data_IF_230297871228
#
_entry.id   IF_230297871228
#
_cell.length_a   1.000
_cell.length_b   1.000
_cell.length_c   1.000
_cell.angle_alpha   90.00
_cell.angle_beta   90.00
_cell.angle_gamma   90.00
#
_symmetry.space_group_name_H-M   'P 1'
#
loop_
_entity.id
_entity.type
_entity.pdbx_description
1 polymer ?
#
# COMPACT_ATOMS: atom_id res chain seq x y z
N UNK A 1 16.36 12.57 24.54
CA UNK A 1 16.10 12.12 22.93
C UNK A 1 14.52 13.00 23.26
N UNK A 2 14.05 13.65 22.44
CA UNK A 2 13.03 14.50 22.49
C UNK A 2 12.15 13.33 21.46
N UNK A 3 11.06 12.60 22.11
CA UNK A 3 10.16 11.82 21.33
C UNK A 3 9.11 12.62 20.29
N UNK A 4 9.48 13.40 19.21
CA UNK A 4 8.99 13.84 18.48
C UNK A 4 7.51 13.35 18.45
N UNK A 5 7.27 11.52 18.34
CA UNK A 5 6.32 10.89 17.82
C UNK A 5 5.15 11.26 19.20
N UNK A 6 5.34 12.00 20.47
CA UNK A 6 4.06 12.30 21.16
C UNK A 6 3.22 13.79 20.89
N UNK A 7 3.43 13.84 20.07
CA UNK A 7 3.13 15.87 19.70
C UNK A 7 2.53 15.87 18.37
N UNK A 8 1.97 14.45 17.63
CA UNK A 8 1.35 14.31 16.36
C UNK A 8 -0.38 14.81 16.67
N UNK A 9 -1.31 15.27 16.53
CA UNK A 9 -2.75 15.85 16.43
C UNK A 9 -3.05 14.53 15.61
N UNK A 10 -2.33 13.90 14.49
CA UNK A 10 -3.12 12.67 13.71
C UNK A 10 -2.36 11.59 14.20
N UNK A 11 -3.52 10.60 13.99
CA UNK A 11 -3.18 8.68 14.67
C UNK A 11 -2.30 8.32 14.42
N UNK A 12 -1.66 7.48 14.42
CA UNK A 12 -0.36 6.49 13.78
C UNK A 12 -1.40 5.75 13.24
N UNK A 13 -0.64 5.50 11.53
CA UNK A 13 -0.93 4.51 10.86
C UNK A 13 -1.34 2.64 11.67
N UNK A 14 -0.96 2.63 12.79
CA UNK A 14 -1.17 1.57 13.59
C UNK A 14 -2.88 1.55 14.38
N UNK A 15 -3.04 2.82 14.71
CA UNK A 15 -4.39 2.84 14.71
C UNK A 15 -5.31 2.65 14.05
N UNK A 16 -5.03 2.98 12.65
CA UNK A 16 -5.93 2.60 11.35
C UNK A 16 -6.31 1.00 11.40
N UNK A 17 -5.13 0.45 11.50
CA UNK A 17 -5.14 -0.84 11.23
C UNK A 17 -5.76 -1.50 12.06
N UNK A 18 -5.62 -1.42 13.34
CA UNK A 18 -6.71 -1.46 14.45
C UNK A 18 -8.53 -1.42 14.10
N UNK A 19 -8.87 -0.82 13.08
CA UNK A 19 -9.99 -0.62 13.06
C UNK A 19 -10.86 -1.28 11.63
N UNK A 20 -12.14 -1.45 12.08
CA UNK A 20 -13.03 -1.90 11.13
C UNK A 20 -13.13 -1.24 9.78
N UNK A 21 -12.89 -1.09 8.80
CA UNK A 21 -13.20 -0.42 7.57
C UNK A 21 -14.90 -0.93 7.26
N UNK A 22 -15.23 0.45 6.78
CA UNK A 22 -16.64 0.55 5.64
C UNK A 22 -16.28 0.40 4.42
N UNK A 23 -17.19 -0.89 4.06
CA UNK A 23 -16.89 -0.85 2.17
C UNK A 23 -17.76 -0.30 1.44
N UNK A 24 -17.63 0.25 0.38
CA UNK A 24 -18.31 0.57 -0.35
C UNK A 24 -17.83 0.27 -2.07
N UNK A 25 -19.30 -0.34 -3.01
CA UNK A 25 -18.91 -0.39 -4.30
C UNK A 25 -18.70 0.30 -5.08
N UNK A 26 -17.93 0.43 -6.09
CA UNK A 26 -17.57 1.64 -7.18
C UNK A 26 -18.76 1.57 -8.29
N UNK A 27 -18.64 2.58 -8.95
CA UNK A 27 -19.51 1.87 -10.23
C UNK A 27 -18.60 1.14 -11.47
N UNK A 28 -17.12 1.24 -11.16
CA UNK A 28 -16.37 0.44 -11.98
C UNK A 28 -16.02 -0.60 -11.47
N UNK A 29 -16.63 -1.61 -10.50
CA UNK A 29 -16.33 -2.38 -10.39
C UNK A 29 -15.35 -2.35 -8.92
N UNK A 30 -14.21 -1.61 -8.85
CA UNK A 30 -13.47 -1.52 -7.44
C UNK A 30 -14.26 -1.44 -6.19
N UNK A 31 -13.72 -2.06 -4.89
CA UNK A 31 -14.25 -1.62 -3.53
C UNK A 31 -13.27 -0.66 -2.90
N UNK A 32 -13.95 0.60 -2.01
CA UNK A 32 -13.50 1.44 -1.59
C UNK A 32 -13.91 1.06 -0.06
N UNK A 33 -12.34 1.09 0.31
CA UNK A 33 -12.34 1.28 1.62
C UNK A 33 -12.23 2.09 2.77
N UNK A 34 -12.96 2.47 3.45
CA UNK A 34 -12.73 3.97 4.72
C UNK A 34 -13.03 3.00 5.78
N UNK A 35 -11.70 3.87 6.84
CA UNK A 35 -10.99 3.41 8.06
C UNK A 35 -11.61 4.66 8.45
N UNK A 36 -12.34 4.66 9.70
CA UNK A 36 -12.02 5.90 10.65
C UNK A 36 -12.22 6.16 11.79
N UNK A 37 -10.79 6.98 12.56
CA UNK A 37 -10.38 6.92 13.40
C UNK A 37 -10.67 8.41 13.95
N UNK A 38 -11.89 8.97 14.29
CA UNK A 38 -12.16 10.13 14.60
C UNK A 38 -11.20 11.08 15.22
N UNK A 39 -10.98 12.23 14.89
CA UNK A 39 -11.95 13.22 13.72
C UNK A 39 -11.45 12.58 12.31
N UNK A 40 -10.40 11.74 12.12
CA UNK A 40 -9.75 11.22 10.45
C UNK A 40 -10.68 10.31 10.45
N UNK A 41 -9.95 10.42 8.94
CA UNK A 41 -10.62 9.36 7.76
C UNK A 41 -9.59 8.86 7.12
N UNK A 42 -9.28 7.35 6.78
CA UNK A 42 -8.53 7.07 5.28
C UNK A 42 -9.18 6.35 4.35
N UNK A 43 -8.82 6.50 3.28
CA UNK A 43 -9.85 6.04 2.08
C UNK A 43 -8.61 5.29 1.30
N UNK A 44 -8.67 3.87 0.75
CA UNK A 44 -8.19 2.98 -0.69
C UNK A 44 -9.06 2.54 -1.33
N UNK A 45 -8.60 2.23 -2.16
CA UNK A 45 -9.63 1.44 -3.33
C UNK A 45 -9.05 0.17 -3.71
N UNK A 46 -9.35 -0.91 -4.10
CA UNK A 46 -9.19 -1.79 -4.94
C UNK A 46 -10.18 -2.60 -5.46
N UNK A 47 -9.68 -3.64 -6.44
CA UNK A 47 -10.39 -4.87 -6.95
C UNK A 47 -11.04 -5.87 -5.82
N UNK A 48 -10.27 -5.81 -5.06
CA UNK A 48 -10.58 -6.74 -3.55
C UNK A 48 -10.71 -6.29 -1.50
N UNK A 49 -11.79 -6.41 -0.92
CA UNK A 49 -12.02 -5.68 0.19
C UNK A 49 -10.95 -5.69 0.72
N UNK A 50 -10.16 -6.88 0.79
CA UNK A 50 -8.71 -6.62 1.80
C UNK A 50 -7.45 -5.96 1.01
N UNK A 51 -7.77 -6.22 -0.26
CA UNK A 51 -7.02 -4.97 -0.85
C UNK A 51 -7.17 -3.55 -0.90
N UNK A 52 -8.43 -3.15 -0.63
CA UNK A 52 -9.17 -1.94 -0.44
C UNK A 52 -8.92 -0.94 1.00
N UNK A 53 -8.62 -2.54 2.11
CA UNK A 53 -8.03 -2.35 3.41
C UNK A 53 -7.07 -1.80 3.13
N UNK A 54 -6.30 -2.94 2.69
CA UNK A 54 -4.11 -2.58 2.32
C UNK A 54 -4.39 -1.12 1.82
N UNK A 55 -4.58 -0.89 0.75
CA UNK A 55 -4.43 0.48 0.24
C UNK A 55 -5.20 1.70 1.05
N UNK A 56 -5.86 1.30 1.76
CA UNK A 56 -6.49 2.18 2.93
C UNK A 56 -5.38 2.49 3.96
N UNK A 57 -4.66 1.25 4.72
CA UNK A 57 -3.67 1.85 5.47
C UNK A 57 -2.24 2.34 4.96
N UNK A 58 -1.89 2.13 3.19
CA UNK A 58 -1.16 2.54 2.84
C UNK A 58 -1.13 4.13 2.95
N UNK A 59 -2.57 4.07 2.76
CA UNK A 59 -2.36 5.83 2.19
C UNK A 59 -2.68 6.60 3.73
N UNK A 60 -2.93 5.52 5.16
CA UNK A 60 -2.66 6.41 6.46
C UNK A 60 -1.20 6.95 6.58
N UNK A 61 -0.35 5.86 6.36
CA UNK A 61 1.33 5.59 6.38
C UNK A 61 2.16 7.69 6.08
N UNK A 62 1.32 7.11 3.82
CA UNK A 62 1.70 8.37 3.79
C UNK A 62 1.38 9.92 4.03
N UNK A 63 -0.13 9.79 4.68
CA UNK A 63 -0.50 11.34 5.29
C UNK A 63 0.77 11.08 6.68
N UNK A 64 0.66 10.54 7.31
CA UNK A 64 1.55 10.78 8.69
C UNK A 64 2.86 10.98 8.53
N UNK A 65 3.32 10.39 7.23
CA UNK A 65 5.04 11.22 6.87
C UNK A 65 4.63 12.50 6.27
N UNK A 66 3.28 12.80 6.18
CA UNK A 66 3.65 15.13 5.50
C UNK A 66 3.60 15.56 7.29
N UNK A 67 3.28 15.02 7.86
CA UNK A 67 3.36 15.46 9.87
C UNK A 67 4.50 15.11 10.35
N UNK A 68 5.22 13.84 9.83
CA UNK A 68 6.43 13.22 10.08
C UNK A 68 7.30 13.29 9.39
N UNK A 69 7.94 14.53 8.62
CA UNK A 69 9.13 14.27 7.43
C UNK A 69 9.95 13.04 7.26
N UNK A 70 10.65 13.01 8.98
CA UNK A 70 11.21 11.58 8.93
C UNK A 70 11.18 10.13 8.98
N UNK A 71 10.01 9.88 8.82
CA UNK A 71 9.25 8.92 8.85
C UNK A 71 9.07 8.00 8.01
N UNK A 72 9.73 7.06 7.93
CA UNK A 72 9.95 5.76 6.62
C UNK A 72 8.82 5.01 6.64
N UNK A 73 7.38 5.48 5.39
CA UNK A 73 6.54 4.80 4.88
C UNK A 73 6.66 3.08 4.89
N UNK A 74 6.56 2.33 5.63
CA UNK A 74 6.45 0.43 5.18
C UNK A 74 6.25 0.21 3.80
N UNK A 75 7.11 -0.45 3.41
CA UNK A 75 6.68 -1.07 1.84
C UNK A 75 5.83 -2.15 2.22
N UNK A 76 4.16 -2.11 1.58
CA UNK A 76 2.85 -3.14 1.92
C UNK A 76 3.70 -4.49 1.22
N UNK A 77 4.77 -4.52 0.52
CA UNK A 77 5.41 -5.48 -0.19
C UNK A 77 7.22 -6.12 -0.07
N UNK A 78 7.23 -7.20 0.01
CA UNK A 78 8.75 -7.63 0.17
C UNK A 78 9.58 -7.29 -1.14
N UNK A 79 11.21 -6.95 -1.01
CA UNK A 79 11.92 -6.35 -1.66
C UNK A 79 11.97 -7.45 -3.29
N UNK A 80 11.59 -8.46 -2.78
CA UNK A 80 11.50 -9.69 -4.09
C UNK A 80 10.39 -11.08 -3.71
N UNK A 81 9.33 -11.16 -4.41
CA UNK A 81 8.41 -12.10 -3.75
C UNK A 81 7.92 -12.47 -5.74
N UNK A 82 7.05 -13.70 -5.76
CA UNK A 82 5.94 -14.22 -6.37
C UNK A 82 4.53 -13.95 -5.54
N UNK A 83 3.60 -13.26 -6.44
CA UNK A 83 2.37 -13.22 -6.25
C UNK A 83 1.19 -14.67 -6.90
N UNK A 84 0.04 -14.24 -6.03
CA UNK A 84 -0.98 -15.79 -6.17
C UNK A 84 -0.72 -16.62 -7.96
N UNK A 85 -0.28 -15.12 -8.60
CA UNK A 85 -0.41 -15.76 -10.26
C UNK A 85 0.77 -16.09 -10.57
N UNK A 86 1.89 -16.21 -9.94
CA UNK A 86 3.30 -16.69 -10.02
C UNK A 86 4.44 -15.57 -10.77
N UNK A 87 3.73 -14.92 -11.14
CA UNK A 87 4.56 -13.45 -11.15
C UNK A 87 5.50 -12.83 -10.14
N UNK A 88 6.78 -12.87 -10.48
CA UNK A 88 7.79 -12.44 -10.30
C UNK A 88 8.03 -10.96 -10.13
N UNK A 89 8.08 -10.25 -8.90
CA UNK A 89 8.02 -8.61 -8.52
C UNK A 89 9.06 -8.73 -7.96
N UNK A 90 9.93 -7.92 -8.27
CA UNK A 90 11.51 -7.04 -7.88
C UNK A 90 11.13 -5.85 -7.74
N UNK A 91 11.44 -5.07 -6.82
CA UNK A 91 12.30 -4.36 -6.18
C UNK A 91 13.07 -3.38 -6.68
N UNK A 92 12.65 -1.86 -7.49
CA UNK A 92 13.55 -1.66 -8.65
C UNK A 92 14.47 -0.55 -7.22
N UNK A 93 15.84 -0.69 -7.64
CA UNK A 93 17.06 0.42 -7.57
C UNK A 93 16.37 1.68 -7.02
N UNK A 94 16.68 2.66 -6.02
CA UNK A 94 16.48 3.95 -5.37
C UNK A 94 16.20 5.26 -6.76
N UNK A 95 17.31 5.11 -7.68
CA UNK A 95 17.44 5.24 -9.16
C UNK A 95 16.00 4.95 -10.00
N UNK A 96 15.89 3.89 -9.85
CA UNK A 96 14.96 2.96 -11.34
C UNK A 96 13.87 3.80 -10.48
N UNK A 97 13.61 3.85 -9.57
CA UNK A 97 12.28 4.16 -8.64
C UNK A 97 11.51 5.41 -8.88
N UNK A 98 12.62 6.25 -9.55
CA UNK A 98 12.02 7.82 -9.93
C UNK A 98 11.73 7.85 -10.89
N UNK A 99 11.95 7.00 -12.10
CA UNK A 99 11.78 7.45 -13.13
C UNK A 99 10.33 6.12 -13.70
N UNK A 100 10.82 4.67 -13.35
CA UNK A 100 10.06 3.74 -14.11
C UNK A 100 9.04 3.04 -13.00
N UNK A 101 9.06 3.35 -11.91
CA UNK A 101 7.73 2.77 -10.84
C UNK A 101 8.63 2.05 -9.35
N UNK A 102 7.96 1.59 -8.51
CA UNK A 102 8.53 0.95 -7.31
C UNK A 102 9.06 -0.78 -7.48
N UNK A 103 8.27 -1.20 -8.16
CA UNK A 103 8.39 -2.69 -8.67
C UNK A 103 8.66 -2.85 -10.47
N UNK A 104 9.59 -3.47 -11.05
CA UNK A 104 9.24 -4.44 -11.79
C UNK A 104 8.83 -5.97 -11.75
N UNK A 105 7.98 -6.33 -13.02
CA UNK A 105 7.29 -8.26 -12.91
C UNK A 105 7.87 -8.27 -14.47
N UNK A 106 7.39 -9.36 -14.91
CA UNK A 106 7.13 -9.72 -16.10
C UNK A 106 6.02 -10.51 -16.60
N UNK A 107 5.79 -9.75 -17.43
CA UNK A 107 4.02 -9.79 -18.30
C UNK A 107 3.87 -11.36 -18.80
N UNK A 108 2.92 -11.49 -19.12
CA UNK A 108 2.55 -13.13 -19.57
C UNK A 108 3.30 -13.01 -21.33
N UNK A 109 3.49 -11.94 -21.55
CA UNK A 109 4.14 -11.99 -23.02
C UNK A 109 5.72 -11.92 -22.84
N UNK A 110 5.68 -11.83 -21.65
CA UNK A 110 7.76 -11.87 -21.97
C UNK A 110 8.49 -10.33 -21.53
N UNK A 111 7.89 -9.86 -21.73
CA UNK A 111 8.17 -8.27 -21.07
C UNK A 111 8.28 -7.50 -20.44
N UNK A 112 9.55 -6.82 -19.78
CA UNK A 112 9.75 -6.08 -18.57
C UNK A 112 8.54 -4.76 -18.35
N UNK A 113 7.47 -5.02 -17.40
CA UNK A 113 6.49 -4.07 -17.40
C UNK A 113 7.12 -3.39 -15.94
N UNK A 114 6.67 -2.03 -15.36
CA UNK A 114 6.91 -1.77 -13.66
C UNK A 114 5.09 -1.47 -13.58
N UNK A 115 5.48 -0.86 -12.17
CA UNK A 115 4.49 -0.59 -11.14
C UNK A 115 4.55 0.19 -9.96
N UNK A 116 4.16 1.27 -9.37
CA UNK A 116 4.37 1.94 -8.23
C UNK A 116 3.27 0.91 -7.05
N UNK A 117 3.80 1.17 -6.22
CA UNK A 117 2.92 0.32 -5.22
C UNK A 117 1.16 0.65 -4.71
N UNK A 118 0.99 1.82 -5.24
CA UNK A 118 -0.76 1.82 -5.59
C UNK A 118 -0.94 1.31 -6.19
N UNK A 119 -0.31 1.36 -7.46
CA UNK A 119 -1.25 0.59 -8.68
C UNK A 119 -1.07 -0.77 -8.26
N UNK A 120 0.35 -1.63 -7.50
CA UNK A 120 0.02 -3.22 -7.06
C UNK A 120 -1.24 -3.35 -5.72
N UNK A 121 -1.83 -2.46 -5.17
CA UNK A 121 -2.64 -2.31 -4.16
C UNK A 121 -3.91 -2.16 -5.23
N UNK A 122 -4.22 -1.48 -5.53
CA UNK A 122 -5.27 -1.35 -6.87
C UNK A 122 -5.74 -2.85 -7.08
N UNK A 123 -5.03 -3.59 -7.77
CA UNK A 123 -4.86 -4.94 -8.18
C UNK A 123 -4.71 -6.34 -7.93
N UNK A 124 -5.09 -5.33 -6.20
CA UNK A 124 -4.49 -6.95 -5.29
C UNK A 124 -3.74 -7.58 -5.33
N UNK A 125 -2.59 -6.89 -5.63
CA UNK A 125 -1.06 -8.00 -5.82
C UNK A 125 -0.98 -8.21 -4.34
N UNK A 126 -0.70 -9.33 -4.07
CA UNK A 126 -0.45 -10.65 -2.80
C UNK A 126 0.89 -11.76 -2.98
N UNK A 127 1.84 -11.43 -2.44
CA UNK A 127 2.92 -12.15 -2.07
C UNK A 127 2.22 -14.01 -1.60
N UNK A 128 2.48 -14.79 -2.97
CA UNK A 128 2.05 -16.08 -2.15
C UNK A 128 2.57 -16.80 -1.06
N UNK A 129 2.27 -17.32 -0.18
CA UNK A 129 2.52 -17.72 0.85
C UNK A 129 3.80 -18.89 0.91
N UNK A 130 4.00 -19.67 -0.43
CA UNK A 130 4.99 -20.54 -0.84
C UNK A 130 6.43 -20.28 -1.02
N UNK A 131 6.12 -18.92 -0.73
CA UNK A 131 7.72 -18.10 -0.55
C UNK A 131 8.61 -18.06 0.73
N UNK A 132 8.53 -18.55 1.62
CA UNK A 132 9.03 -18.94 3.05
C UNK A 132 10.15 -20.68 2.73
#
# INVERSE_FOLDING_TARGET
>A
MVDFDERSAYPKPLDFEVMRPEYEEAEDGTVIATITVSPFEVTGSSVSEPGARRSAIYQAHKTYKTYHPNYEIPSPFPDEFRDQEGILWKRLSPMARTMLGDYSFTDPDGEEDYANIEQMLIWDVRPSASGQ
#
